data_IF_126083407712
#
_entry.id   IF_126083407712
#
_cell.length_a   1.000
_cell.length_b   1.000
_cell.length_c   1.000
_cell.angle_alpha   90.00
_cell.angle_beta   90.00
_cell.angle_gamma   90.00
#
_symmetry.space_group_name_H-M   'P 1'
#
loop_
_entity.id
_entity.type
_entity.pdbx_description
1 polymer ?
#
# COMPACT_ATOMS: atom_id res chain seq x y z
N UNK A 1 -0.90 -6.34 11.09
CA UNK A 1 -1.02 -5.84 12.55
C UNK A 1 -0.64 -4.64 12.22
N UNK A 2 -1.71 -3.84 13.09
CA UNK A 2 -1.72 -2.36 12.74
C UNK A 2 -0.84 -1.53 13.86
N UNK A 3 0.15 -0.84 13.38
CA UNK A 3 0.93 -0.33 14.07
C UNK A 3 0.70 0.45 15.23
N UNK A 4 -0.29 1.24 15.30
CA UNK A 4 -0.62 1.93 16.22
C UNK A 4 -1.78 1.15 17.35
N UNK A 5 -1.79 -0.41 16.98
CA UNK A 5 -3.08 -1.01 17.77
C UNK A 5 -2.41 -2.43 17.77
N UNK A 6 -1.03 -2.42 18.30
CA UNK A 6 -0.56 -4.15 18.20
C UNK A 6 -1.22 -5.01 19.43
N UNK A 7 -1.36 -4.77 20.84
CA UNK A 7 -2.26 -5.52 21.41
C UNK A 7 -3.53 -5.57 21.43
N UNK A 8 -4.30 -4.99 19.99
CA UNK A 8 -5.54 -5.46 19.74
C UNK A 8 -5.87 -6.91 19.07
N UNK A 9 -5.38 -7.73 19.76
CA UNK A 9 -6.41 -8.76 18.44
C UNK A 9 -7.46 -8.63 17.94
N UNK A 10 -8.07 -8.26 18.05
CA UNK A 10 -9.57 -8.35 17.58
C UNK A 10 -9.57 -7.50 16.14
N UNK A 11 -8.25 -6.70 16.16
CA UNK A 11 -7.79 -6.17 14.68
C UNK A 11 -6.61 -7.07 13.74
N UNK A 12 -6.08 -8.17 14.40
CA UNK A 12 -5.42 -9.01 13.95
C UNK A 12 -6.29 -10.05 13.21
N UNK A 13 -6.02 -9.67 11.40
CA UNK A 13 -6.44 -10.24 10.54
C UNK A 13 -5.76 -11.86 9.92
N UNK A 14 -6.12 -12.60 9.63
CA UNK A 14 -5.41 -14.00 8.69
C UNK A 14 -5.70 -13.39 7.53
N UNK A 15 -4.55 -13.60 6.76
CA UNK A 15 -4.31 -13.21 4.90
C UNK A 15 -3.59 -14.27 4.57
N UNK A 16 -3.57 -14.45 3.04
CA UNK A 16 -2.97 -15.50 2.46
C UNK A 16 -1.86 -14.76 2.01
N UNK A 17 -0.75 -14.79 2.27
CA UNK A 17 0.55 -14.28 1.49
C UNK A 17 1.00 -14.44 0.41
N UNK A 18 0.36 -16.00 0.19
CA UNK A 18 0.89 -16.22 -1.19
C UNK A 18 -0.25 -15.41 -2.22
N UNK A 19 0.64 -15.30 -3.12
CA UNK A 19 -0.45 -14.53 -4.40
C UNK A 19 -0.84 -15.28 -5.03
N UNK A 20 -0.50 -16.42 -5.86
CA UNK A 20 -1.33 -17.00 -6.44
C UNK A 20 -2.06 -18.12 -5.87
N UNK A 21 -2.04 -18.76 -4.64
CA UNK A 21 -3.33 -18.81 -3.91
C UNK A 21 -3.83 -17.67 -3.39
N UNK A 22 -3.94 -16.44 -3.48
CA UNK A 22 -4.76 -15.31 -3.20
C UNK A 22 -5.65 -15.45 -4.79
N UNK A 23 -5.11 -15.56 -5.68
CA UNK A 23 -5.64 -15.61 -7.15
C UNK A 23 -5.95 -16.51 -6.95
N UNK A 24 -6.33 -17.70 -6.73
CA UNK A 24 -6.55 -19.23 -6.69
C UNK A 24 -7.84 -18.73 -6.21
N UNK A 25 -7.96 -18.81 -4.99
CA UNK A 25 -9.03 -19.00 -4.18
C UNK A 25 -10.32 -17.57 -4.63
N UNK A 26 -9.77 -16.08 -5.04
CA UNK A 26 -11.07 -15.56 -5.22
C UNK A 26 -11.18 -15.65 -6.07
N UNK A 27 -10.68 -15.91 -7.70
CA UNK A 27 -10.94 -16.03 -8.78
C UNK A 27 -11.53 -16.96 -9.29
N UNK A 28 -11.03 -18.54 -9.06
CA UNK A 28 -10.77 -19.84 -9.66
C UNK A 28 -11.79 -20.78 -8.78
N UNK A 29 -11.54 -20.94 -7.61
CA UNK A 29 -12.17 -21.54 -6.99
C UNK A 29 -13.43 -21.59 -6.53
N UNK A 30 -14.37 -19.86 -6.52
CA UNK A 30 -15.24 -19.67 -6.05
C UNK A 30 -15.99 -19.70 -7.45
N UNK A 31 -15.34 -19.83 -8.67
CA UNK A 31 -15.97 -20.10 -9.86
C UNK A 31 -15.81 -21.15 -10.81
N UNK A 32 -15.41 -22.41 -10.34
CA UNK A 32 -15.41 -23.42 -10.75
C UNK A 32 -16.12 -24.18 -11.60
N UNK A 33 -17.59 -24.15 -11.23
CA UNK A 33 -18.42 -24.19 -12.27
C UNK A 33 -19.32 -23.52 -13.20
N UNK A 34 -18.84 -22.55 -13.01
CA UNK A 34 -18.80 -21.67 -14.23
C UNK A 34 -18.04 -21.97 -15.02
N UNK A 35 -16.36 -21.98 -14.59
CA UNK A 35 -15.13 -22.33 -15.70
C UNK A 35 -15.41 -23.35 -16.44
N UNK A 36 -16.46 -24.21 -15.77
CA UNK A 36 -16.02 -25.93 -16.69
C UNK A 36 -17.46 -25.16 -17.69
N UNK A 37 -17.83 -24.41 -17.98
CA UNK A 37 -19.00 -24.46 -19.09
C UNK A 37 -19.15 -23.03 -19.71
N UNK A 38 -18.13 -22.46 -19.29
CA UNK A 38 -17.85 -20.95 -20.32
C UNK A 38 -16.23 -20.46 -20.97
N UNK A 39 -16.16 -20.23 -22.14
CA UNK A 39 -15.45 -19.97 -22.35
C UNK A 39 -13.98 -19.49 -21.69
N UNK A 40 -12.72 -19.45 -21.76
CA UNK A 40 -11.93 -18.93 -20.65
C UNK A 40 -11.68 -17.55 -20.91
N UNK A 41 -11.70 -16.87 -21.99
CA UNK A 41 -12.18 -15.60 -22.36
C UNK A 41 -12.95 -14.89 -21.92
N UNK A 42 -13.94 -15.12 -21.91
CA UNK A 42 -15.51 -14.26 -21.68
C UNK A 42 -15.29 -14.46 -19.92
N UNK A 43 -14.85 -15.79 -19.47
CA UNK A 43 -14.70 -15.76 -18.43
C UNK A 43 -13.89 -15.12 -17.75
N UNK A 44 -12.72 -14.83 -18.09
CA UNK A 44 -11.68 -13.77 -17.55
C UNK A 44 -12.19 -12.45 -17.58
N UNK A 45 -12.58 -12.11 -18.52
CA UNK A 45 -13.32 -10.38 -18.82
C UNK A 45 -14.49 -10.41 -17.84
N UNK A 46 -15.47 -11.08 -17.77
CA UNK A 46 -16.83 -11.13 -16.95
C UNK A 46 -16.17 -11.08 -15.40
N UNK A 47 -15.46 -12.14 -14.73
CA UNK A 47 -14.95 -12.22 -13.34
C UNK A 47 -13.79 -11.87 -12.69
N UNK A 48 -13.03 -11.77 -13.66
CA UNK A 48 -11.02 -11.16 -13.23
C UNK A 48 -10.51 -9.99 -13.50
N UNK A 49 -11.20 -9.87 -14.51
CA UNK A 49 -9.81 -9.00 -15.11
C UNK A 49 -10.42 -7.47 -14.60
N UNK A 50 -11.25 -6.47 -13.91
CA UNK A 50 -12.37 -5.39 -14.17
C UNK A 50 -11.83 -5.70 -12.18
N UNK A 51 -11.73 -6.84 -11.19
CA UNK A 51 -11.52 -6.71 -10.02
C UNK A 51 -9.78 -7.16 -9.80
N UNK A 52 -9.85 -7.77 -10.68
CA UNK A 52 -7.71 -7.70 -11.01
C UNK A 52 -7.38 -6.62 -11.28
N UNK A 53 -7.61 -5.83 -12.02
CA UNK A 53 -6.48 -4.56 -12.34
C UNK A 53 -7.24 -3.57 -11.44
N UNK A 54 -8.46 -3.46 -10.59
CA UNK A 54 -8.61 -2.26 -9.80
C UNK A 54 -8.73 -2.51 -8.50
N UNK A 55 -8.32 -3.94 -7.57
CA UNK A 55 -8.28 -4.15 -6.46
C UNK A 55 -7.23 -5.06 -6.40
N UNK A 56 -6.80 -6.02 -6.85
CA UNK A 56 -5.93 -7.57 -6.73
C UNK A 56 -4.45 -6.87 -7.21
N UNK A 57 -4.25 -6.26 -7.90
CA UNK A 57 -2.79 -5.72 -8.08
C UNK A 57 -2.29 -4.65 -7.31
N UNK A 58 -3.55 -3.40 -7.30
CA UNK A 58 -3.25 -2.65 -6.28
C UNK A 58 -2.49 -2.73 -4.92
N UNK A 59 -3.19 -3.98 -4.30
CA UNK A 59 -3.20 -4.30 -3.52
C UNK A 59 -2.02 -5.04 -3.24
N UNK A 60 -1.39 -6.12 -3.89
CA UNK A 60 -0.27 -6.35 -4.23
C UNK A 60 0.85 -5.85 -4.34
N UNK A 61 0.83 -4.73 -4.99
CA UNK A 61 1.72 -3.83 -5.21
C UNK A 61 2.17 -2.92 -3.70
N UNK A 62 0.88 -2.21 -2.88
CA UNK A 62 1.13 -2.36 -1.89
C UNK A 62 1.89 -3.27 -0.85
N UNK A 63 1.85 -4.65 -1.13
CA UNK A 63 2.97 -5.24 -0.46
C UNK A 63 4.06 -5.53 -0.80
N UNK A 64 4.43 -5.29 -1.91
CA UNK A 64 5.70 -5.28 -2.76
C UNK A 64 6.39 -3.85 -2.31
N UNK A 65 5.73 -3.10 -1.93
CA UNK A 65 6.54 -1.74 -1.36
C UNK A 65 6.59 -1.83 0.09
N UNK A 66 5.98 -2.59 0.94
CA UNK A 66 6.24 -3.03 1.82
C UNK A 66 7.66 -4.17 2.33
N UNK A 67 7.26 -4.80 1.54
CA UNK A 67 8.58 -5.77 1.23
C UNK A 67 9.74 -5.05 0.89
N UNK A 68 9.73 -4.33 -0.11
CA UNK A 68 11.00 -3.36 -0.65
C UNK A 68 11.64 -2.17 0.31
N UNK A 69 11.14 -1.87 1.41
CA UNK A 69 11.28 -1.01 2.51
C UNK A 69 12.01 -1.77 3.55
N UNK A 70 11.66 -2.89 4.32
CA UNK A 70 11.39 -4.07 4.88
C UNK A 70 13.21 -4.35 4.44
N UNK A 71 13.42 -4.28 3.37
CA UNK A 71 14.38 -5.12 2.48
C UNK A 71 15.78 -4.32 2.80
N UNK A 72 15.42 -3.17 2.20
CA UNK A 72 16.42 -1.83 1.94
C UNK A 72 16.68 -1.49 3.40
N UNK A 73 15.66 -1.32 4.44
CA UNK A 73 16.26 -1.02 5.91
C UNK A 73 17.45 -2.32 6.66
N UNK A 74 16.87 -3.56 6.16
CA UNK A 74 17.84 -4.59 6.44
C UNK A 74 18.96 -4.78 6.18
N UNK A 75 19.30 -3.86 4.81
CA UNK A 75 20.32 -4.02 4.06
C UNK A 75 21.31 -2.54 4.46
N UNK A 76 20.39 -1.79 5.28
CA UNK A 76 21.52 -0.31 5.88
C UNK A 76 21.72 0.16 4.76
N UNK A 77 20.85 0.16 3.84
CA UNK A 77 20.38 1.37 2.66
C UNK A 77 19.59 2.31 2.82
N UNK A 78 18.19 2.26 3.90
CA UNK A 78 17.90 3.15 4.53
C UNK A 78 18.02 4.72 5.02
N UNK A 79 17.78 5.73 4.40
CA UNK A 79 18.08 7.11 4.70
C UNK A 79 17.85 7.14 6.36
N UNK A 80 16.48 6.56 6.21
CA UNK A 80 15.54 6.88 7.46
C UNK A 80 15.27 5.34 8.04
N UNK A 81 16.28 4.38 8.70
CA UNK A 81 16.42 3.14 9.12
C UNK A 81 14.82 3.29 10.16
N UNK A 82 14.19 2.00 10.05
CA UNK A 82 12.94 2.44 11.16
C UNK A 82 12.86 0.90 12.01
N UNK A 83 11.79 0.62 13.24
CA UNK A 83 12.13 -0.05 14.24
C UNK A 83 10.84 -0.87 13.64
N UNK A 84 10.12 -0.41 13.66
CA UNK A 84 8.56 -1.08 13.12
C UNK A 84 7.84 -0.75 12.11
N UNK A 85 7.53 -1.64 10.68
CA UNK A 85 6.48 -0.83 10.09
C UNK A 85 4.89 -1.99 10.04
N UNK A 86 4.11 -0.94 9.69
CA UNK A 86 2.92 -1.85 9.49
C UNK A 86 1.91 -0.54 8.75
N UNK A 87 0.47 -1.24 9.02
CA UNK A 87 -0.68 -0.49 8.49
C UNK A 87 -1.05 0.53 9.68
N UNK A 88 -1.13 1.90 9.27
CA UNK A 88 -1.69 2.97 10.73
C UNK A 88 -3.37 3.08 10.21
N UNK A 89 -4.19 2.72 10.96
CA UNK A 89 -5.53 3.33 11.01
C UNK A 89 -5.70 4.27 11.69
N UNK A 90 -6.75 5.12 11.26
CA UNK A 90 -7.22 6.76 11.94
C UNK A 90 -8.37 6.25 12.23
N UNK A 91 -9.24 6.82 13.24
CA UNK A 91 -10.78 7.14 13.15
C UNK A 91 -10.94 9.02 12.95
N UNK A 92 -11.50 9.67 12.68
CA UNK A 92 -11.83 11.05 12.57
C UNK A 92 -13.67 10.82 13.06
N UNK A 93 -14.12 11.01 13.91
CA UNK A 93 -15.42 11.21 14.43
C UNK A 93 -16.06 12.40 14.34
N UNK A 94 -15.23 13.42 14.34
CA UNK A 94 -15.75 15.06 14.03
C UNK A 94 -16.03 14.88 12.80
N UNK A 95 -15.02 14.71 11.19
CA UNK A 95 -15.34 14.70 10.02
C UNK A 95 -16.39 12.84 9.63
N UNK A 96 -16.42 12.30 10.36
CA UNK A 96 -16.84 10.74 10.13
C UNK A 96 -16.13 10.05 9.36
N UNK A 97 -14.88 10.36 8.99
CA UNK A 97 -13.71 9.98 8.33
C UNK A 97 -12.81 8.82 8.95
N UNK A 98 -12.92 7.26 8.44
CA UNK A 98 -12.21 6.41 8.82
C UNK A 98 -10.59 5.89 7.91
N UNK A 99 -10.16 5.49 7.84
CA UNK A 99 -8.99 5.48 6.90
C UNK A 99 -8.14 4.66 7.55
N UNK A 100 -7.25 4.12 6.33
CA UNK A 100 -5.78 3.54 6.61
C UNK A 100 -4.70 3.72 5.89
N UNK A 101 -3.43 4.08 6.42
CA UNK A 101 -2.53 4.46 5.78
C UNK A 101 -1.82 3.08 5.25
N UNK A 102 -1.42 2.68 4.45
CA UNK A 102 -1.38 1.22 3.81
C UNK A 102 0.23 0.44 4.29
N UNK A 103 1.30 1.74 4.82
CA UNK A 103 2.57 1.66 4.85
C UNK A 103 3.21 2.89 5.80
N UNK A 104 3.34 2.37 7.07
CA UNK A 104 3.68 3.81 8.33
C UNK A 104 4.96 2.90 8.82
N UNK A 105 6.00 3.76 8.95
CA UNK A 105 7.37 2.94 9.55
C UNK A 105 7.43 4.53 10.92
N UNK A 106 8.24 3.50 12.21
CA UNK A 106 8.14 4.13 13.42
C UNK A 106 9.55 4.13 13.49
N UNK A 107 10.52 5.02 14.35
CA UNK A 107 11.48 5.07 14.63
C UNK A 107 11.91 5.97 16.17
N UNK A 108 12.33 6.44 16.63
CA UNK A 108 12.55 7.64 17.87
C UNK A 108 12.33 8.92 17.34
N UNK A 109 12.36 9.37 15.93
CA UNK A 109 11.91 10.25 15.88
C UNK A 109 10.44 10.46 15.78
N UNK A 110 10.02 9.66 15.17
CA UNK A 110 8.65 9.69 14.96
C UNK A 110 8.19 8.26 13.92
N UNK A 111 6.98 9.10 12.62
CA UNK A 111 6.87 8.34 11.60
C UNK A 111 7.06 9.01 10.40
N UNK A 112 7.58 7.74 9.80
CA UNK A 112 7.54 8.56 8.32
C UNK A 112 5.98 7.23 7.18
N UNK A 113 5.39 8.03 7.12
CA UNK A 113 3.87 7.55 6.15
C UNK A 113 4.96 7.62 4.65
N UNK A 114 4.19 6.26 4.36
CA UNK A 114 4.57 6.12 2.49
C UNK A 114 3.23 5.55 1.55
N UNK A 115 3.14 6.11 1.07
CA UNK A 115 1.79 6.14 0.19
C UNK A 115 2.01 5.24 -1.44
N UNK A 116 1.37 4.28 -1.23
CA UNK A 116 1.93 3.34 -2.91
C UNK A 116 0.93 3.54 -3.76
N UNK A 117 1.32 3.92 -4.82
CA UNK A 117 0.37 4.25 -6.15
C UNK A 117 0.29 3.49 -7.45
N UNK A 118 -0.20 2.41 -7.10
CA UNK A 118 -0.15 1.65 -8.43
C UNK A 118 -1.51 2.25 -9.68
N UNK A 119 -1.09 3.51 -10.33
CA UNK A 119 -2.14 3.66 -11.34
C UNK A 119 -1.00 4.42 -12.55
N UNK A 120 -1.93 4.43 -13.63
CA UNK A 120 -1.03 4.60 -15.28
C UNK A 120 -1.02 6.47 -14.95
N UNK A 121 -1.00 6.95 -14.70
CA UNK A 121 -0.95 8.56 -14.50
C UNK A 121 0.05 8.63 -13.73
N UNK A 122 1.43 9.35 -13.51
CA UNK A 122 2.30 10.03 -12.40
C UNK A 122 1.41 10.61 -11.41
N UNK A 123 2.49 10.73 -10.34
CA UNK A 123 1.94 11.13 -8.97
C UNK A 123 2.26 12.72 -9.19
N UNK A 124 1.29 13.71 -9.13
CA UNK A 124 1.34 15.38 -8.61
C UNK A 124 1.29 15.75 -7.80
N UNK A 125 1.97 16.88 -7.63
CA UNK A 125 1.95 17.47 -6.70
C UNK A 125 0.88 17.79 -6.00
N UNK A 126 -0.40 17.91 -6.38
CA UNK A 126 -1.71 18.00 -5.81
C UNK A 126 -2.20 16.51 -4.99
N UNK A 127 -1.58 15.47 -5.37
CA UNK A 127 -1.79 14.34 -4.64
C UNK A 127 -0.62 14.21 -3.58
N UNK A 128 0.72 14.80 -3.70
CA UNK A 128 1.42 14.82 -2.79
C UNK A 128 0.93 15.84 -1.57
N UNK A 129 0.53 16.89 -1.52
CA UNK A 129 0.08 18.02 -0.84
C UNK A 129 -1.37 17.35 0.05
N UNK A 130 -2.56 16.70 -0.78
CA UNK A 130 -3.40 15.77 -0.40
C UNK A 130 -2.99 14.99 0.54
N UNK A 131 -2.11 14.11 0.27
CA UNK A 131 -1.57 12.59 0.80
C UNK A 131 -1.09 13.59 2.72
N UNK A 132 -0.28 14.43 2.43
CA UNK A 132 0.23 15.14 3.31
C UNK A 132 -0.61 16.03 4.71
N UNK A 133 -1.80 16.43 3.73
CA UNK A 133 -2.47 16.94 4.55
C UNK A 133 -3.20 16.09 5.55
N UNK A 134 -4.11 15.07 5.15
CA UNK A 134 -4.40 13.58 5.41
C UNK A 134 -3.36 12.90 6.97
N UNK A 135 -1.91 13.06 6.53
CA UNK A 135 -1.24 12.63 7.89
C UNK A 135 -1.28 13.57 8.55
N UNK A 136 -1.07 14.85 8.42
CA UNK A 136 -0.86 16.01 9.57
C UNK A 136 -2.41 16.04 10.51
N UNK A 137 -3.10 15.71 10.05
CA UNK A 137 -4.56 15.58 10.33
C UNK A 137 -5.22 14.48 11.43
N UNK A 138 -4.23 13.71 11.15
CA UNK A 138 -3.87 12.95 12.29
C UNK A 138 -3.21 13.30 13.84
N UNK A 139 -2.42 14.37 13.78
CA UNK A 139 -1.72 14.86 14.96
C UNK A 139 -0.30 14.05 15.19
N UNK A 140 -0.40 12.86 14.61
CA UNK A 140 0.77 12.38 14.69
C UNK A 140 2.75 13.08 14.47
N UNK A 141 3.28 12.54 15.39
CA UNK A 141 4.48 13.06 15.05
C UNK A 141 5.27 12.56 13.64
N UNK A 142 4.50 13.18 12.67
CA UNK A 142 5.24 13.14 11.33
C UNK A 142 6.50 13.30 10.91
N UNK A 143 7.82 13.25 10.36
CA UNK A 143 8.63 14.00 9.86
C UNK A 143 9.37 13.52 8.87
N UNK A 144 8.55 12.83 7.61
CA UNK A 144 9.23 12.74 6.51
C UNK A 144 7.79 11.85 5.95
N UNK A 145 7.52 11.99 4.34
CA UNK A 145 6.61 11.33 3.77
C UNK A 145 7.16 10.55 2.48
N UNK A 146 6.91 9.26 2.39
CA UNK A 146 7.42 8.96 1.23
C UNK A 146 6.14 8.30 0.14
N UNK A 147 6.38 8.59 -1.28
CA UNK A 147 5.70 7.77 -2.39
C UNK A 147 6.09 7.05 -3.36
N UNK A 148 5.47 6.21 -3.39
CA UNK A 148 6.03 4.78 -4.35
C UNK A 148 5.37 4.87 -5.39
N UNK A 149 5.75 4.97 -6.67
CA UNK A 149 4.69 5.05 -7.78
C UNK A 149 5.26 3.95 -8.80
N UNK A 150 4.20 3.34 -9.30
CA UNK A 150 4.22 3.08 -10.64
C UNK A 150 4.72 3.22 -12.13
N UNK A 151 3.97 4.44 -12.12
CA UNK A 151 4.28 5.77 -13.07
C UNK A 151 4.92 6.76 -13.59
N UNK A 152 5.81 6.99 -11.99
CA UNK A 152 7.10 7.71 -11.52
C UNK A 152 6.26 8.70 -11.59
N UNK A 153 6.63 10.43 -11.65
CA UNK A 153 6.17 11.25 -11.01
C UNK A 153 6.36 12.74 -11.90
N UNK A 154 5.48 13.12 -11.66
CA UNK A 154 5.26 14.65 -12.12
C UNK A 154 4.74 15.75 -11.13
N UNK A 155 5.81 16.16 -10.43
CA UNK A 155 6.00 16.94 -9.56
C UNK A 155 7.22 17.52 -9.12
N UNK A 156 7.25 18.77 -8.12
CA UNK A 156 8.55 19.25 -7.83
C UNK A 156 9.05 18.54 -6.78
N UNK A 157 10.26 18.75 -6.14
CA UNK A 157 11.20 18.21 -5.06
C UNK A 157 10.94 18.50 -3.86
N UNK A 158 11.03 18.04 -2.92
CA UNK A 158 10.56 18.12 -1.64
C UNK A 158 11.41 17.63 -0.97
N UNK A 159 12.07 18.46 0.52
CA UNK A 159 12.85 18.33 1.34
C UNK A 159 12.68 16.96 2.66
N UNK A 160 11.18 17.27 2.58
CA UNK A 160 10.80 16.02 3.46
C UNK A 160 10.13 14.95 2.72
N UNK A 161 10.33 14.80 1.67
CA UNK A 161 9.57 13.97 0.52
C UNK A 161 10.29 12.95 -0.07
N UNK A 162 10.63 11.57 0.13
CA UNK A 162 10.97 10.15 -0.71
C UNK A 162 9.97 10.10 -2.21
N UNK A 163 10.90 9.99 -3.10
CA UNK A 163 10.23 9.60 -3.91
C UNK A 163 10.75 8.24 -4.54
N UNK A 164 10.13 7.15 -4.69
CA UNK A 164 10.64 6.04 -5.06
C UNK A 164 9.52 5.29 -6.21
N UNK A 165 10.07 5.35 -7.22
CA UNK A 165 9.67 4.76 -8.85
C UNK A 165 9.73 3.01 -9.04
N UNK A 166 9.04 3.25 -9.98
CA UNK A 166 9.45 1.22 -10.23
C UNK A 166 10.59 1.00 -10.41
N UNK A 167 11.21 1.28 -10.76
CA UNK A 167 12.63 0.77 -11.23
C UNK A 167 13.43 0.66 -10.17
N UNK A 168 13.23 1.56 -8.89
CA UNK A 168 14.45 1.28 -8.00
C UNK A 168 13.81 0.48 -6.88
N UNK A 169 12.43 -0.64 -7.08
CA UNK A 169 11.91 -1.25 -6.31
C UNK A 169 12.48 -2.62 -6.49
N UNK A 170 12.92 -2.90 -7.62
CA UNK A 170 13.92 -3.64 -8.30
C UNK A 170 15.01 -4.06 -8.31
N UNK A 171 15.43 -3.17 -7.79
CA UNK A 171 17.34 -2.87 -7.90
C UNK A 171 18.10 -3.29 -6.43
#
# INVERSE_FOLDING_TARGET
TPINDEHNKKKTGYFISDQLCCFYYKYIFRNASRMNVMDAEFFCEKYIWEDFETRHVPKAFEEICRQYLIRMNRSGRMEEPFERIGKYYFDDPVNRRNGEFDIVTLDDRGYVFYEAKFRKEPVTDSMIREEMEQVRNTGLRCYKYGFISRSGFSCRQYEDVVLIDMEQLFR
#
